data_IF_440583408564
#
_entry.id   IF_440583408564
#
_cell.length_a   1.000
_cell.length_b   1.000
_cell.length_c   1.000
_cell.angle_alpha   90.00
_cell.angle_beta   90.00
_cell.angle_gamma   90.00
#
_symmetry.space_group_name_H-M   'P 1'
#
loop_
_entity.id
_entity.type
_entity.pdbx_description
1 polymer ?
#
# COMPACT_ATOMS: atom_id res chain seq x y z
N UNK A 1 14.40 -6.62 -1.87
CA UNK A 1 13.97 -7.46 -0.64
C UNK A 1 13.10 -6.60 0.49
N UNK A 2 12.46 -7.35 1.07
CA UNK A 2 10.96 -6.79 1.80
C UNK A 2 11.49 -6.91 3.43
N UNK A 3 11.57 -5.83 3.76
CA UNK A 3 12.17 -5.76 5.30
C UNK A 3 10.91 -4.82 6.25
N UNK A 4 10.89 -5.13 7.65
CA UNK A 4 10.18 -4.10 8.33
C UNK A 4 10.69 -2.90 8.70
N UNK A 5 9.89 -1.88 8.72
CA UNK A 5 10.31 -0.22 8.79
C UNK A 5 11.42 0.03 10.39
N UNK A 6 11.94 0.47 9.76
CA UNK A 6 12.74 1.32 10.69
C UNK A 6 12.71 3.07 11.23
N UNK A 7 13.20 3.24 12.09
CA UNK A 7 12.82 4.63 12.43
C UNK A 7 13.76 5.46 11.51
N UNK A 8 14.75 5.11 11.34
CA UNK A 8 15.42 5.80 10.19
C UNK A 8 15.00 5.98 8.94
N UNK A 9 14.21 5.05 8.06
CA UNK A 9 13.86 5.19 7.01
C UNK A 9 12.64 5.71 6.81
N UNK A 10 12.06 6.90 7.63
CA UNK A 10 10.66 7.94 7.97
C UNK A 10 10.77 9.09 7.37
N UNK A 11 12.22 9.35 7.18
CA UNK A 11 12.27 10.80 6.27
C UNK A 11 12.40 10.42 4.89
N UNK A 12 12.87 9.39 4.32
CA UNK A 12 12.87 8.80 2.62
C UNK A 12 11.22 8.32 2.60
N UNK A 13 10.73 7.53 3.34
CA UNK A 13 9.51 7.28 3.05
C UNK A 13 8.50 8.60 3.15
N UNK A 14 8.50 9.90 3.97
CA UNK A 14 7.59 10.76 3.70
C UNK A 14 8.15 11.47 2.66
N UNK A 15 9.08 11.62 2.14
CA UNK A 15 9.53 12.20 0.62
C UNK A 15 8.31 11.23 -0.19
N UNK A 16 8.65 9.49 -0.51
CA UNK A 16 8.04 9.39 -1.30
C UNK A 16 6.93 9.58 -1.07
N UNK A 17 5.80 9.03 -0.14
CA UNK A 17 4.74 9.53 0.14
C UNK A 17 4.10 10.55 -0.35
N UNK A 18 4.73 11.56 -0.11
CA UNK A 18 4.61 13.14 -0.72
C UNK A 18 4.66 13.53 -2.41
N UNK A 19 5.62 12.46 -3.09
CA UNK A 19 6.13 12.32 -4.63
C UNK A 19 4.61 11.82 -4.91
N UNK A 20 4.29 10.55 -4.88
CA UNK A 20 3.40 9.63 -4.91
C UNK A 20 1.46 9.90 -4.82
N UNK A 21 1.53 10.70 -3.60
CA UNK A 21 0.63 11.40 -3.35
C UNK A 21 0.27 13.33 -3.09
N UNK A 22 0.80 13.74 -3.91
CA UNK A 22 0.63 15.11 -3.86
C UNK A 22 -1.03 16.11 -3.67
N UNK A 23 -1.67 15.27 -3.65
CA UNK A 23 -3.42 15.98 -3.43
C UNK A 23 -3.64 16.07 -1.75
N UNK A 24 -3.00 14.85 -1.06
CA UNK A 24 -3.18 14.21 0.60
C UNK A 24 -2.35 13.45 0.56
N UNK A 25 -0.83 13.94 0.56
CA UNK A 25 -0.02 12.73 1.58
C UNK A 25 -0.14 12.86 2.94
N UNK A 26 -0.24 11.51 3.42
CA UNK A 26 0.06 11.07 4.70
C UNK A 26 1.29 11.95 5.56
N UNK A 27 1.25 12.71 7.07
CA UNK A 27 1.94 13.09 7.25
C UNK A 27 2.78 12.16 8.64
N UNK A 28 3.67 13.06 9.59
CA UNK A 28 4.71 12.19 10.09
C UNK A 28 3.76 10.76 11.46
N UNK A 29 2.76 11.86 12.24
CA UNK A 29 2.26 11.72 12.89
C UNK A 29 1.16 10.30 12.30
N UNK A 30 0.87 9.97 11.16
CA UNK A 30 0.40 9.21 10.66
C UNK A 30 1.07 8.22 10.99
N UNK A 31 2.17 7.87 10.08
CA UNK A 31 3.32 7.15 10.22
C UNK A 31 3.83 6.54 11.21
N UNK A 32 3.69 7.62 12.51
CA UNK A 32 4.26 7.34 13.29
C UNK A 32 3.45 6.13 14.85
N UNK A 33 1.95 6.88 13.74
CA UNK A 33 0.84 5.85 14.70
C UNK A 33 0.66 4.53 14.37
N UNK A 34 0.80 4.19 13.15
CA UNK A 34 0.63 2.85 12.77
C UNK A 34 2.16 1.97 12.59
N UNK A 35 3.18 2.36 13.19
CA UNK A 35 4.53 1.92 13.30
C UNK A 35 4.11 1.25 14.99
N UNK A 36 3.34 2.17 15.73
CA UNK A 36 3.36 2.17 16.83
C UNK A 36 2.28 0.53 17.12
N UNK A 37 1.07 1.15 16.63
CA UNK A 37 -0.26 -0.09 16.36
C UNK A 37 0.15 -1.35 15.87
N UNK A 38 0.69 -1.14 14.49
CA UNK A 38 0.91 -2.65 13.67
C UNK A 38 2.74 -2.64 13.12
N UNK A 39 3.69 -2.48 14.37
CA UNK A 39 5.25 -2.82 13.59
C UNK A 39 5.02 -3.45 12.58
N UNK A 40 4.70 -4.78 12.74
CA UNK A 40 4.75 -5.75 11.65
C UNK A 40 4.04 -5.84 10.48
N UNK A 41 3.27 -4.54 10.59
CA UNK A 41 2.84 -4.15 9.06
C UNK A 41 3.15 -3.14 8.32
N UNK A 42 4.08 -2.61 8.70
CA UNK A 42 5.11 -1.46 8.20
C UNK A 42 6.22 -1.95 7.72
N UNK A 43 6.26 -2.51 5.88
CA UNK A 43 7.31 -3.15 5.33
C UNK A 43 7.55 -1.86 4.07
N UNK A 44 9.21 -1.94 4.25
CA UNK A 44 9.87 -1.44 2.88
C UNK A 44 10.21 -2.23 2.24
N UNK A 45 10.52 -2.46 1.12
CA UNK A 45 11.43 -2.94 -0.16
C UNK A 45 12.25 -2.21 -0.34
N UNK A 46 13.80 -2.80 -0.32
CA UNK A 46 14.93 -1.75 -0.61
C UNK A 46 15.74 -3.20 -1.50
N UNK A 47 16.65 -1.94 -1.74
CA UNK A 47 18.08 -2.65 -2.62
C UNK A 47 19.05 -2.75 -1.83
N UNK A 48 19.21 -4.58 -1.93
CA UNK A 48 19.80 -5.60 -1.01
C UNK A 48 21.25 -4.69 -1.28
N UNK A 49 22.14 -4.43 -2.00
CA UNK A 49 23.39 -4.02 -2.41
C UNK A 49 23.64 -2.68 -1.12
N UNK A 50 22.98 -1.78 -1.11
CA UNK A 50 22.80 -0.17 -0.17
C UNK A 50 21.78 -0.27 0.98
N UNK A 51 20.98 -1.13 1.19
CA UNK A 51 19.27 -0.97 1.96
C UNK A 51 18.65 0.51 0.96
N UNK A 52 19.10 0.96 0.39
CA UNK A 52 18.23 2.01 -0.11
C UNK A 52 17.24 1.68 -0.39
N UNK A 53 15.81 2.55 0.16
CA UNK A 53 14.46 2.14 -0.15
C UNK A 53 13.65 2.42 -1.27
N UNK A 54 13.31 1.53 -1.60
CA UNK A 54 12.49 1.93 -3.40
C UNK A 54 10.74 1.84 -3.02
N UNK A 55 10.48 1.75 -1.95
CA UNK A 55 8.93 1.13 -1.94
C UNK A 55 8.49 0.89 -0.73
N UNK A 56 7.40 0.94 -0.15
CA UNK A 56 7.11 0.82 1.19
C UNK A 56 5.29 0.13 0.82
N UNK A 57 5.26 -0.38 2.10
CA UNK A 57 3.65 -0.40 1.81
C UNK A 57 2.77 -0.37 4.03
N UNK A 58 1.63 0.13 4.47
CA UNK A 58 1.61 0.26 5.76
C UNK A 58 -0.03 -0.92 5.46
N UNK A 59 -0.57 -1.57 6.08
CA UNK A 59 -1.48 -2.08 6.18
C UNK A 59 -2.28 -2.61 7.58
N UNK A 60 -3.11 -2.57 8.13
CA UNK A 60 -3.95 -3.07 8.91
C UNK A 60 -3.85 -5.01 8.92
N UNK A 61 -4.08 -5.16 10.39
CA UNK A 61 -5.00 -6.59 10.26
C UNK A 61 -6.00 -6.98 9.63
N UNK A 62 -5.84 -8.27 8.76
CA UNK A 62 -6.95 -8.69 8.19
C UNK A 62 -6.33 -8.13 6.32
N UNK A 63 -5.40 -7.37 6.53
CA UNK A 63 -5.33 -6.90 5.31
C UNK A 63 -5.72 -5.47 4.04
N UNK A 64 -6.13 -4.84 4.99
CA UNK A 64 -6.67 -3.51 4.72
C UNK A 64 -5.32 -2.70 4.25
N UNK A 65 -5.09 -2.35 3.19
CA UNK A 65 -4.18 -1.66 2.83
C UNK A 65 -4.50 0.10 3.22
N UNK A 66 -3.34 0.15 4.22
CA UNK A 66 -3.09 1.96 4.42
C UNK A 66 -2.95 3.03 3.19
N UNK A 67 -1.40 2.71 2.79
CA UNK A 67 -0.82 3.25 1.92
C UNK A 67 0.34 2.02 1.24
N UNK A 68 0.64 2.47 -0.11
CA UNK A 68 1.42 1.72 -0.72
C UNK A 68 2.16 2.57 -1.77
N UNK A 69 3.32 2.98 -1.68
CA UNK A 69 4.27 3.34 -2.69
C UNK A 69 5.20 3.17 -3.40
N UNK A 70 5.85 3.50 -4.51
CA UNK A 70 7.15 2.49 -5.39
C UNK A 70 7.64 4.54 -5.49
N UNK A 71 9.15 4.28 -5.37
CA UNK A 71 9.88 5.40 -5.70
C UNK A 71 9.90 5.52 -7.07
N UNK A 72 9.10 7.17 -7.96
CA UNK A 72 9.30 7.21 -9.47
C UNK A 72 10.17 6.16 -10.10
N UNK A 73 11.94 6.41 -9.78
CA UNK A 73 13.21 5.94 -11.02
C UNK A 73 12.30 4.37 -10.62
N UNK A 74 11.91 3.84 -9.86
CA UNK A 74 12.08 2.45 -9.61
C UNK A 74 10.35 1.44 -9.96
N UNK A 75 9.61 2.51 -10.58
CA UNK A 75 8.19 2.21 -10.94
C UNK A 75 8.62 0.73 -11.86
N UNK A 76 7.15 0.25 -12.57
CA UNK A 76 7.26 -0.61 -13.70
C UNK A 76 8.02 -2.24 -13.28
N UNK A 77 9.05 -2.03 -12.19
CA UNK A 77 9.88 -3.34 -11.90
C UNK A 77 9.12 -4.47 -11.12
N UNK A 78 7.93 -4.40 -10.91
CA UNK A 78 7.21 -5.62 -10.00
C UNK A 78 7.37 -5.11 -8.38
N UNK A 79 7.96 -4.02 -8.33
CA UNK A 79 8.22 -3.96 -6.36
C UNK A 79 6.97 -3.50 -5.67
N UNK A 80 5.66 -2.92 -6.02
CA UNK A 80 4.51 -3.05 -6.19
C UNK A 80 3.46 -4.21 -6.02
N UNK A 81 3.82 -5.18 -6.59
CA UNK A 81 2.85 -6.13 -6.75
C UNK A 81 3.57 -7.11 -5.80
N UNK A 82 5.12 -7.40 -5.48
CA UNK A 82 5.96 -7.80 -4.81
C UNK A 82 5.50 -7.79 -3.00
N UNK A 83 5.04 -6.45 -2.70
CA UNK A 83 4.39 -5.65 -1.56
C UNK A 83 2.77 -6.56 -1.38
N UNK A 84 2.05 -6.13 -2.19
CA UNK A 84 0.55 -6.87 -2.03
C UNK A 84 0.74 -7.83 -2.28
N UNK A 85 1.73 -9.37 -2.78
CA UNK A 85 1.73 -10.42 -2.23
C UNK A 85 2.19 -10.49 -1.20
N UNK A 86 3.01 -9.94 -0.64
CA UNK A 86 3.27 -9.89 0.82
C UNK A 86 2.11 -9.57 1.88
N UNK A 87 1.57 -8.83 1.29
CA UNK A 87 -0.13 -8.40 2.36
C UNK A 87 -0.84 -9.94 2.36
N UNK A 88 -1.20 -10.51 1.02
CA UNK A 88 -1.96 -11.10 0.80
C UNK A 88 -1.14 -12.52 1.05
N UNK A 89 -0.30 -13.02 1.24
CA UNK A 89 0.63 -14.12 1.81
C UNK A 89 -0.21 -13.97 3.74
N UNK A 90 0.41 -13.04 4.47
CA UNK A 90 0.24 -13.12 5.83
C UNK A 90 -1.03 -12.56 5.96
N UNK A 91 -2.41 -12.17 4.99
CA UNK A 91 -3.39 -12.09 5.61
C UNK A 91 -4.36 -13.37 4.80
N UNK A 92 -3.94 -14.38 4.54
CA UNK A 92 -4.44 -15.36 3.80
C UNK A 92 -5.29 -14.96 2.78
N UNK A 93 -4.64 -14.44 1.66
CA UNK A 93 -5.50 -14.31 0.32
C UNK A 93 -6.15 -12.84 0.61
N UNK A 94 -6.53 -12.47 1.61
CA UNK A 94 -7.77 -11.52 1.96
C UNK A 94 -6.65 -9.90 1.86
N UNK A 95 -7.18 -9.19 1.18
CA UNK A 95 -6.82 -7.74 1.28
C UNK A 95 -7.86 -6.54 1.06
N UNK A 96 -8.04 -5.19 1.02
CA UNK A 96 -8.97 -4.20 1.04
C UNK A 96 -8.18 -2.62 0.35
N UNK A 97 -8.87 -2.02 -0.25
CA UNK A 97 -7.79 -0.93 -0.50
C UNK A 97 -8.96 0.15 -1.06
N UNK A 98 -8.82 1.03 -0.64
CA UNK A 98 -9.62 2.72 -0.98
C UNK A 98 -8.85 3.12 -2.37
N UNK A 99 -8.86 3.66 -3.25
CA UNK A 99 -8.80 3.78 -4.56
C UNK A 99 -9.95 5.41 -5.10
N UNK A 100 -8.85 6.47 -5.25
CA UNK A 100 -9.63 7.67 -5.96
C UNK A 100 -9.90 7.16 -7.06
N UNK A 101 -11.42 7.66 -7.27
CA UNK A 101 -12.28 7.10 -8.59
C UNK A 101 -11.68 7.61 -9.96
N UNK A 102 -10.59 8.63 -9.35
CA UNK A 102 -9.68 9.51 -10.76
C UNK A 102 -8.71 8.55 -10.88
N UNK A 103 -8.17 7.86 -10.19
CA UNK A 103 -6.84 6.62 -10.20
C UNK A 103 -7.01 5.58 -11.07
N UNK A 104 -7.06 5.57 -12.01
CA UNK A 104 -7.45 4.21 -13.12
C UNK A 104 -6.13 3.49 -12.83
N UNK A 105 -4.94 4.11 -13.42
CA UNK A 105 -3.68 3.54 -12.98
C UNK A 105 -3.41 2.51 -11.39
N UNK A 106 -4.05 3.28 -10.74
CA UNK A 106 -4.23 2.20 -9.51
C UNK A 106 -5.40 1.28 -9.75
N UNK A 107 -6.03 1.53 -10.02
CA UNK A 107 -7.50 0.48 -10.21
C UNK A 107 -7.17 -0.76 -11.57
N UNK A 108 -5.83 -0.45 -12.32
CA UNK A 108 -5.84 -1.35 -13.22
C UNK A 108 -5.18 -2.47 -12.26
N UNK A 109 -3.96 -1.38 -11.79
CA UNK A 109 -2.80 -2.33 -11.05
C UNK A 109 -3.63 -3.64 -10.09
N UNK A 110 -4.63 -3.18 -9.29
CA UNK A 110 -5.13 -3.84 -7.99
C UNK A 110 -5.86 -5.15 -8.83
N UNK A 111 -6.83 -4.69 -10.47
CA UNK A 111 -7.55 -5.82 -10.78
C UNK A 111 -6.56 -6.58 -11.58
N UNK A 112 -5.15 -6.31 -12.07
CA UNK A 112 -4.59 -7.43 -12.87
C UNK A 112 -3.75 -8.24 -11.03
N UNK A 113 -3.95 -8.23 -10.26
CA UNK A 113 -3.34 -8.55 -9.06
C UNK A 113 -4.85 -9.44 -8.51
N UNK A 114 -5.60 -9.67 -9.27
CA UNK A 114 -7.22 -10.24 -8.89
C UNK A 114 -8.20 -9.50 -7.71
N UNK A 115 -7.87 -8.30 -7.45
CA UNK A 115 -8.66 -7.78 -6.86
C UNK A 115 -10.35 -7.36 -7.80
N UNK A 116 -11.25 -6.89 -7.06
CA UNK A 116 -12.19 -6.48 -7.64
C UNK A 116 -12.62 -5.29 -7.24
N UNK A 117 -14.10 -4.64 -7.90
CA UNK A 117 -14.56 -3.48 -7.19
C UNK A 117 -15.93 -4.50 -6.39
N UNK A 118 -15.82 -3.66 -4.99
CA UNK A 118 -16.80 -4.28 -4.23
C UNK A 118 -17.75 -2.86 -3.60
N UNK A 119 -17.58 -1.68 -4.33
CA UNK A 119 -18.26 -0.60 -3.72
C UNK A 119 -17.84 0.41 -4.20
N UNK A 120 -18.29 1.77 -3.61
CA UNK A 120 -17.74 3.21 -3.29
C UNK A 120 -18.18 4.08 -1.83
N UNK A 121 -17.27 4.62 -1.81
CA UNK A 121 -17.70 5.53 -0.44
C UNK A 121 -17.63 7.01 -1.23
N UNK A 122 -18.75 7.58 -0.28
CA UNK A 122 -18.73 8.81 -1.16
C UNK A 122 -17.71 9.61 -0.28
N UNK A 123 -17.12 10.76 -1.44
CA UNK A 123 -16.08 11.41 -0.04
C UNK A 123 -15.38 11.31 0.69
N UNK A 124 -14.66 10.09 0.50
CA UNK A 124 -13.69 9.81 1.23
C UNK A 124 -12.59 10.06 1.22
N UNK A 125 -12.38 10.87 0.03
CA UNK A 125 -11.23 11.87 -0.04
C UNK A 125 -12.30 13.47 -0.43
N UNK A 126 -11.36 14.39 0.36
CA UNK A 126 -12.26 15.52 0.55
C UNK A 126 -13.01 16.18 -0.68
N UNK A 127 -12.43 15.93 -2.04
CA UNK A 127 -13.29 16.30 -3.20
C UNK A 127 -13.52 15.00 -4.13
N UNK A 128 -13.14 13.79 -3.38
CA UNK A 128 -13.56 12.74 -4.40
C UNK A 128 -13.86 11.87 -3.88
N UNK A 129 -14.56 11.07 -4.00
CA UNK A 129 -15.42 9.62 -3.86
C UNK A 129 -13.74 8.30 -4.09
N UNK A 130 -13.82 7.44 -3.36
CA UNK A 130 -13.34 6.33 -3.65
C UNK A 130 -13.81 4.77 -3.34
N UNK A 131 -12.97 4.23 -4.87
CA UNK A 131 -13.78 2.74 -5.24
C UNK A 131 -12.99 1.70 -3.96
N UNK A 132 -13.74 0.78 -3.67
CA UNK A 132 -13.29 0.16 -2.61
C UNK A 132 -12.85 -1.15 -3.46
N UNK A 133 -11.79 -1.53 -3.44
CA UNK A 133 -11.55 -2.73 -3.61
C UNK A 133 -10.85 -4.48 -3.12
N UNK A 134 -11.28 -4.99 -3.15
CA UNK A 134 -10.72 -6.56 -2.44
C UNK A 134 -10.76 -7.25 -3.21
N UNK A 135 -9.85 -8.47 -2.55
CA UNK A 135 -9.17 -9.90 -2.65
C UNK A 135 -9.69 -10.70 -1.88
N UNK A 136 -9.65 -12.05 -2.19
CA UNK A 136 -10.80 -12.81 -1.25
C UNK A 136 -9.77 -14.20 -1.85
N UNK A 137 -9.46 -14.97 -0.82
CA UNK A 137 -8.63 -16.57 -1.39
C UNK A 137 -9.83 -17.69 -1.37
N UNK A 138 -10.44 -17.32 -2.67
CA UNK A 138 -11.54 -18.29 -3.26
C UNK A 138 -11.79 -19.83 -2.87
N UNK A 139 -10.48 -20.13 -2.64
CA UNK A 139 -10.45 -22.00 -2.24
C UNK A 139 -10.96 -21.68 -1.00
N UNK A 140 -10.92 -20.90 -0.18
CA UNK A 140 -10.97 -21.15 1.24
C UNK A 140 -12.80 -20.72 1.63
N UNK A 141 -13.14 -20.28 0.54
CA UNK A 141 -14.64 -20.12 0.76
C UNK A 141 -15.69 -21.58 0.17
N UNK A 142 -14.61 -21.75 -0.64
CA UNK A 142 -15.28 -23.14 -1.41
C UNK A 142 -15.56 -24.54 -0.19
#
# INVERSE_FOLDING_TARGET
>A
MIRKFKSEDLEEILRIEKTAFPKTPYDKPIFIYYTGMYPDKFLVYVEESSDKILGYIIFRPGGHIVSIAVDLPYRRRGIGTKLIKEVLKVSYGNAMVEVRVSNKIAQMFYKKLGFIESGSIPRFYENEDAIVMIHHDRMKIA
#
